data_IF_036106200189
#
_entry.id   IF_036106200189
#
_cell.length_a   1.000
_cell.length_b   1.000
_cell.length_c   1.000
_cell.angle_alpha   90.00
_cell.angle_beta   90.00
_cell.angle_gamma   90.00
#
_symmetry.space_group_name_H-M   'P 1'
#
loop_
_entity.id
_entity.type
_entity.pdbx_description
1 polymer ?
#
# COMPACT_ATOMS: atom_id res chain seq x y z
N UNK A 1 -14.49 2.11 -11.46
CA UNK A 1 -15.44 1.83 -10.55
C UNK A 1 -14.82 1.56 -8.76
N UNK A 2 -14.83 2.05 -8.20
CA UNK A 2 -14.58 2.18 -6.67
C UNK A 2 -15.82 1.18 -6.12
N UNK A 3 -15.69 0.25 -5.28
CA UNK A 3 -16.64 -0.26 -4.21
C UNK A 3 -15.93 0.05 -2.79
N UNK A 4 -16.47 0.91 -1.63
CA UNK A 4 -16.18 0.91 -0.37
C UNK A 4 -17.77 0.22 0.43
N UNK A 5 -16.96 -0.52 1.26
CA UNK A 5 -18.45 -1.11 2.48
C UNK A 5 -17.62 -0.85 3.91
N UNK A 6 -18.45 -0.70 4.58
CA UNK A 6 -17.83 0.10 5.94
C UNK A 6 -18.75 -1.36 6.93
N UNK A 7 -17.91 -2.10 8.03
CA UNK A 7 -17.81 -2.86 8.76
C UNK A 7 -18.13 -2.38 9.75
N UNK A 8 -18.38 -2.88 11.27
CA UNK A 8 -18.43 -2.47 12.57
C UNK A 8 -16.46 -2.46 12.92
N UNK A 9 -15.85 -3.47 12.30
CA UNK A 9 -14.75 -3.61 12.81
C UNK A 9 -13.53 -3.19 11.25
N UNK A 10 -13.87 -2.93 10.14
CA UNK A 10 -12.82 -2.84 8.89
C UNK A 10 -14.11 -1.73 8.22
N UNK A 11 -12.88 -1.35 6.50
CA UNK A 11 -13.58 -1.10 5.73
C UNK A 11 -12.74 -1.44 4.91
N UNK A 12 -13.72 -2.08 3.94
CA UNK A 12 -13.73 -2.95 2.61
C UNK A 12 -13.38 -2.23 1.90
N UNK A 13 -12.29 -2.21 0.60
CA UNK A 13 -11.96 -1.00 -0.76
C UNK A 13 -12.23 -2.01 -1.72
N UNK A 14 -12.47 -2.15 -2.62
CA UNK A 14 -12.36 -2.79 -3.86
C UNK A 14 -12.45 -1.64 -5.33
N UNK A 15 -11.33 -1.90 -5.88
CA UNK A 15 -11.20 -0.44 -7.23
C UNK A 15 -10.67 -1.76 -8.23
N UNK A 16 -11.64 -1.21 -9.45
CA UNK A 16 -11.73 -2.02 -10.49
C UNK A 16 -11.86 -1.26 -11.98
N UNK A 17 -10.57 -1.35 -12.93
CA UNK A 17 -10.78 -0.40 -13.96
C UNK A 17 -10.76 -1.65 -15.30
N UNK A 18 -11.65 -1.13 -16.24
CA UNK A 18 -11.33 -2.51 -17.59
C UNK A 18 -11.50 -1.54 -18.63
N UNK A 19 -10.91 -2.50 -19.25
CA UNK A 19 -10.52 -2.10 -20.56
C UNK A 19 -11.85 -2.18 -21.81
N UNK A 20 -12.21 -1.52 -22.44
CA UNK A 20 -12.91 -1.29 -23.57
C UNK A 20 -12.95 -2.06 -24.71
N UNK A 21 -12.74 -1.25 -25.79
CA UNK A 21 -12.52 -2.15 -26.72
C UNK A 21 -10.82 -1.91 -27.35
N UNK A 22 -9.88 -1.39 -26.42
CA UNK A 22 -8.70 -1.66 -27.08
C UNK A 22 -7.98 -1.89 -25.36
N UNK A 23 -6.70 -2.04 -25.97
CA UNK A 23 -6.15 -2.60 -24.82
C UNK A 23 -5.02 -1.33 -24.30
N UNK A 24 -5.11 -1.30 -23.05
CA UNK A 24 -4.59 -0.35 -22.01
C UNK A 24 -3.56 -0.38 -21.31
N UNK A 25 -2.49 0.43 -20.96
CA UNK A 25 -1.82 0.66 -19.36
C UNK A 25 -2.68 1.09 -18.75
N UNK A 26 -2.88 0.05 -17.49
CA UNK A 26 -3.55 0.03 -16.05
C UNK A 26 -2.40 0.19 -14.64
N UNK A 27 -2.53 0.66 -13.72
CA UNK A 27 -1.97 0.82 -12.93
C UNK A 27 -3.04 1.05 -11.82
N UNK A 28 -3.33 0.56 -10.37
CA UNK A 28 -3.98 1.28 -9.80
C UNK A 28 -3.74 0.85 -8.33
N UNK A 29 -4.49 2.18 -7.16
CA UNK A 29 -3.83 1.62 -5.47
C UNK A 29 -4.27 2.21 -4.99
N UNK A 30 -4.89 3.00 -3.37
CA UNK A 30 -4.97 4.05 -3.06
C UNK A 30 -3.75 4.70 -1.89
N UNK A 31 -4.24 5.65 -1.75
CA UNK A 31 -3.10 6.55 -1.18
C UNK A 31 -3.68 7.08 0.23
N UNK A 32 -3.97 6.02 1.21
CA UNK A 32 -4.65 6.72 2.40
C UNK A 32 -3.81 7.24 3.88
N UNK A 33 -4.51 8.08 4.10
CA UNK A 33 -3.41 9.19 5.18
C UNK A 33 -4.09 8.89 6.36
N UNK A 34 -3.20 8.82 7.24
CA UNK A 34 -3.38 8.24 8.47
C UNK A 34 -2.42 9.73 9.13
N UNK A 35 -3.26 9.90 10.19
CA UNK A 35 -2.57 10.63 11.64
C UNK A 35 -1.40 9.74 11.94
N UNK A 36 -0.42 10.77 12.14
CA UNK A 36 1.28 10.02 12.60
C UNK A 36 0.62 8.88 13.81
N UNK A 37 1.50 7.67 13.85
CA UNK A 37 0.82 6.85 14.62
C UNK A 37 2.20 6.98 15.67
N UNK A 38 1.78 6.23 16.61
CA UNK A 38 2.54 6.72 18.04
C UNK A 38 3.91 5.46 17.73
N UNK A 39 3.29 4.67 17.05
CA UNK A 39 4.23 3.04 16.27
C UNK A 39 3.73 2.06 15.49
N UNK A 40 4.68 2.03 14.52
CA UNK A 40 4.45 1.37 13.48
C UNK A 40 5.34 0.39 12.75
N UNK A 41 4.65 -0.85 12.52
CA UNK A 41 4.94 -2.08 12.22
C UNK A 41 4.92 -2.11 10.29
N UNK A 42 6.19 -1.78 9.59
CA UNK A 42 6.17 -1.77 8.47
C UNK A 42 7.57 -2.35 7.94
N UNK A 43 7.31 -3.53 7.76
CA UNK A 43 8.23 -4.58 7.39
C UNK A 43 8.32 -5.28 6.19
N UNK A 44 9.16 -4.79 5.23
CA UNK A 44 9.30 -5.55 3.72
C UNK A 44 10.70 -5.67 3.47
N UNK A 45 10.83 -6.87 2.50
CA UNK A 45 11.87 -7.26 2.33
C UNK A 45 12.46 -6.84 1.55
N UNK A 46 12.20 -5.58 0.53
CA UNK A 46 12.65 -5.05 -1.05
C UNK A 46 12.36 -3.61 -0.64
N UNK A 47 12.74 -2.94 -1.45
CA UNK A 47 12.53 -1.29 -1.63
C UNK A 47 13.16 -1.16 -2.49
N UNK A 48 12.57 -0.18 -3.40
CA UNK A 48 13.07 0.32 -4.76
C UNK A 48 13.82 1.30 -4.80
N UNK A 49 15.49 1.15 -5.12
CA UNK A 49 16.01 2.27 -5.79
C UNK A 49 15.49 3.39 -6.02
N UNK A 50 15.43 4.38 -6.10
CA UNK A 50 15.00 5.83 -6.65
C UNK A 50 16.19 6.55 -7.36
N UNK A 51 16.16 7.04 -8.56
CA UNK A 51 17.03 8.13 -8.89
C UNK A 51 16.88 9.68 -8.32
N UNK A 52 17.82 10.20 -9.17
CA UNK A 52 17.66 11.82 -8.41
C UNK A 52 16.38 12.60 -8.42
N UNK A 53 15.31 12.27 -9.32
CA UNK A 53 14.11 12.59 -9.36
C UNK A 53 13.31 11.95 -8.37
N UNK A 54 13.26 11.07 -7.59
CA UNK A 54 12.93 10.29 -6.67
C UNK A 54 11.91 9.05 -7.37
N UNK A 55 12.50 9.09 -8.79
CA UNK A 55 11.97 7.88 -9.69
C UNK A 55 12.26 6.39 -9.71
N UNK A 56 11.76 5.46 -9.52
CA UNK A 56 12.43 3.86 -9.14
C UNK A 56 12.81 3.53 -10.73
N UNK A 57 14.61 3.39 -10.25
CA UNK A 57 14.91 2.44 -11.46
C UNK A 57 14.78 1.44 -11.81
N UNK A 58 13.85 0.40 -11.19
CA UNK A 58 13.63 -0.68 -11.36
C UNK A 58 14.58 -1.78 -10.53
N UNK A 59 15.66 -1.64 -9.90
CA UNK A 59 16.33 -2.04 -8.34
C UNK A 59 16.11 -2.41 -7.74
N UNK A 60 15.74 -3.13 -7.18
CA UNK A 60 15.47 -3.47 -5.30
C UNK A 60 16.27 -3.63 -4.82
N UNK A 61 16.64 -3.28 -3.68
CA UNK A 61 17.76 -3.32 -2.74
C UNK A 61 16.56 -3.70 -0.96
N UNK A 62 17.70 -3.86 0.06
CA UNK A 62 17.28 -4.36 1.29
C UNK A 62 16.70 -2.28 1.27
N UNK A 63 15.31 -2.19 2.48
CA UNK A 63 15.11 -0.93 3.12
C UNK A 63 16.24 -0.01 3.61
N UNK A 64 16.06 1.09 3.35
CA UNK A 64 16.57 1.70 4.26
C UNK A 64 16.33 2.33 5.81
N UNK A 65 16.67 3.15 6.68
CA UNK A 65 16.65 3.60 7.76
C UNK A 65 15.14 4.83 7.42
N UNK A 66 14.46 5.03 7.95
CA UNK A 66 13.24 6.04 8.08
C UNK A 66 13.78 7.35 8.11
N UNK A 67 13.14 8.61 7.94
CA UNK A 67 11.53 8.59 7.24
C UNK A 67 11.75 7.83 5.77
N UNK A 68 11.14 7.55 5.11
CA UNK A 68 10.50 6.81 3.68
C UNK A 68 9.43 8.05 2.72
N UNK A 69 10.25 8.04 1.98
CA UNK A 69 8.92 8.26 0.73
C UNK A 69 9.26 7.06 -0.52
N UNK A 70 8.59 6.03 -0.32
CA UNK A 70 9.28 4.95 -0.70
C UNK A 70 8.93 3.59 -1.01
N UNK A 71 9.02 2.91 -2.31
CA UNK A 71 7.93 2.02 -2.75
C UNK A 71 8.83 0.35 -2.46
N UNK A 72 8.05 -0.30 -1.46
CA UNK A 72 8.42 -1.32 -0.89
C UNK A 72 7.49 -2.56 -1.67
N UNK A 73 8.17 -3.77 -1.51
CA UNK A 73 7.21 -5.59 -1.92
C UNK A 73 8.12 -6.27 -0.72
N UNK A 74 6.99 -7.48 -0.96
CA UNK A 74 7.81 -8.36 0.31
C UNK A 74 7.40 -8.18 1.42
N UNK A 75 6.13 -7.93 1.76
CA UNK A 75 5.52 -7.77 3.25
C UNK A 75 5.97 -9.09 4.34
N UNK A 76 6.91 -8.79 5.23
CA UNK A 76 7.09 -9.75 6.13
C UNK A 76 6.83 -9.74 7.25
N UNK A 77 5.75 -9.02 7.76
CA UNK A 77 4.85 -9.50 8.54
C UNK A 77 3.63 -8.48 8.50
N UNK A 78 2.07 -8.36 9.29
CA UNK A 78 1.38 -7.76 8.78
C UNK A 78 1.90 -6.15 9.06
N UNK A 79 1.20 -5.28 8.32
CA UNK A 79 1.15 -3.79 8.69
C UNK A 79 0.32 -3.62 9.33
N UNK A 80 0.98 -2.55 10.53
CA UNK A 80 0.36 -2.53 11.57
C UNK A 80 0.53 -0.72 11.94
N UNK A 81 -0.48 -0.31 12.11
CA UNK A 81 -0.36 1.30 13.07
C UNK A 81 -0.87 1.41 14.24
N UNK A 82 -0.29 1.49 15.36
CA UNK A 82 -0.82 1.95 16.81
C UNK A 82 -0.61 3.11 17.13
N UNK A 83 -2.17 3.32 17.77
CA UNK A 83 -2.87 4.32 18.58
C UNK A 83 -2.99 4.53 19.69
N UNK A 84 -3.73 5.75 20.44
CA UNK A 84 -3.98 6.04 21.75
C UNK A 84 -5.69 6.44 21.26
N UNK A 85 -6.22 6.17 21.51
CA UNK A 85 -7.97 7.11 21.51
C UNK A 85 -7.94 8.15 22.17
N UNK A 86 -8.62 8.81 22.17
CA UNK A 86 -9.13 10.11 23.08
C UNK A 86 -9.40 9.28 24.23
N UNK A 87 -9.92 8.47 24.35
CA UNK A 87 -10.26 8.07 25.87
C UNK A 87 -9.39 7.06 26.05
N UNK A 88 -8.18 6.94 25.91
CA UNK A 88 -6.78 6.24 26.42
C UNK A 88 -7.24 4.71 26.56
N UNK A 89 -7.40 4.10 25.29
CA UNK A 89 -7.91 3.32 24.70
C UNK A 89 -6.72 2.87 23.67
N UNK A 90 -6.18 1.29 23.88
CA UNK A 90 -5.05 1.06 22.55
C UNK A 90 -6.25 1.34 21.30
N UNK A 91 -5.90 1.73 19.77
CA UNK A 91 -6.24 1.66 18.64
C UNK A 91 -5.44 0.46 18.09
N UNK A 92 -5.50 -0.79 17.29
CA UNK A 92 -4.46 -1.36 16.36
C UNK A 92 -5.44 -0.88 14.66
N UNK A 93 -4.74 -0.18 13.86
CA UNK A 93 -5.17 -0.69 12.57
C UNK A 93 -4.20 -1.44 12.12
N UNK A 94 -4.59 -2.48 11.30
CA UNK A 94 -3.87 -3.60 9.97
C UNK A 94 -4.57 -3.46 9.01
N UNK A 95 -3.53 -3.49 8.07
CA UNK A 95 -3.96 -3.03 6.43
C UNK A 95 -3.75 -4.47 5.79
N UNK A 96 -4.67 -4.97 4.88
CA UNK A 96 -4.17 -6.01 4.55
C UNK A 96 -4.47 -5.64 2.53
N UNK A 97 -4.05 -6.12 1.73
CA UNK A 97 -4.53 -5.73 0.15
C UNK A 97 -3.43 -6.97 -0.62
N UNK A 98 -4.35 -7.22 -1.87
CA UNK A 98 -4.34 -7.99 -2.88
C UNK A 98 -2.80 -7.63 -4.07
N UNK A 99 -2.32 -6.41 -3.72
CA UNK A 99 -1.22 -5.70 -4.29
C UNK A 99 -0.45 -6.27 -3.63
N UNK A 100 0.65 -6.07 -4.61
CA UNK A 100 2.03 -6.35 -4.33
C UNK A 100 3.27 -5.85 -4.18
N UNK A 101 2.74 -4.05 -4.47
CA UNK A 101 3.41 -2.85 -4.07
C UNK A 101 3.23 -2.37 -2.82
N UNK A 102 4.14 -1.41 -1.93
CA UNK A 102 3.40 -0.93 -0.66
C UNK A 102 4.54 0.31 -0.98
N UNK A 103 3.49 1.55 -1.20
CA UNK A 103 4.22 2.73 -0.85
C UNK A 103 4.01 3.69 0.22
N UNK A 104 5.32 3.36 0.92
CA UNK A 104 5.33 4.51 2.48
C UNK A 104 6.26 5.78 1.95
N UNK A 105 4.78 6.75 2.77
CA UNK A 105 5.40 8.11 2.87
C UNK A 105 4.99 8.61 4.42
N UNK A 106 6.17 8.52 4.94
CA UNK A 106 6.38 8.82 6.44
C UNK A 106 6.90 9.84 7.10
N UNK A 107 7.27 11.08 6.35
CA UNK A 107 8.23 12.32 6.13
C UNK A 107 7.39 13.14 7.10
N UNK A 108 6.02 14.05 6.88
CA UNK A 108 5.49 14.56 7.26
C UNK A 108 5.33 14.26 9.45
N UNK A 109 5.95 15.36 9.67
CA UNK A 109 5.38 15.42 11.41
C UNK A 109 4.11 14.65 11.59
N UNK A 110 3.27 14.94 10.98
CA UNK A 110 1.69 14.48 11.29
C UNK A 110 0.71 13.42 10.63
N UNK A 111 1.78 12.65 9.75
CA UNK A 111 1.13 11.71 9.14
C UNK A 111 2.05 10.75 8.47
N UNK A 112 1.22 9.44 8.26
CA UNK A 112 1.82 8.50 7.39
C UNK A 112 0.85 8.10 6.40
N UNK A 113 1.34 8.18 5.43
CA UNK A 113 0.89 7.58 4.38
C UNK A 113 1.31 5.52 3.98
N UNK A 114 0.29 4.69 3.85
CA UNK A 114 0.81 3.51 3.50
C UNK A 114 -0.41 2.67 2.53
N UNK A 115 0.41 3.05 1.05
CA UNK A 115 -0.53 2.81 -0.10
C UNK A 115 -0.08 1.78 -0.78
N UNK A 116 -1.15 0.68 -0.66
CA UNK A 116 -1.01 -0.25 -1.74
C UNK A 116 -1.47 -0.20 -3.25
N UNK A 117 -0.46 -0.68 -4.03
CA UNK A 117 -0.84 -0.50 -5.28
C UNK A 117 -0.22 -1.70 -6.30
N UNK A 118 -0.94 -1.87 -7.86
CA UNK A 118 -0.87 -2.99 -8.27
C UNK A 118 0.38 -3.32 -9.03
N UNK A 119 1.56 -1.92 -8.69
CA UNK A 119 2.59 -1.97 -9.45
C UNK A 119 3.69 -0.93 -8.92
N UNK A 120 4.97 -0.75 -9.09
CA UNK A 120 5.68 0.35 -9.04
C UNK A 120 5.05 1.79 -9.23
N UNK A 121 5.57 2.94 -8.68
CA UNK A 121 5.68 3.88 -9.74
C UNK A 121 6.70 3.70 -10.73
N UNK A 122 5.80 4.41 -12.23
CA UNK A 122 6.58 4.51 -13.30
C UNK A 122 6.77 2.68 -13.67
N UNK A 123 6.15 2.12 -13.63
CA UNK A 123 6.02 0.22 -13.65
C UNK A 123 5.83 0.17 -15.17
N UNK A 124 5.84 0.69 -16.31
CA UNK A 124 5.10 0.54 -17.73
C UNK A 124 6.70 0.72 -18.03
N UNK A 125 7.47 1.78 -17.70
CA UNK A 125 8.45 2.08 -17.70
C UNK A 125 9.57 1.23 -17.48
N UNK A 126 9.53 0.34 -15.69
CA UNK A 126 10.56 -0.20 -15.52
C UNK A 126 10.15 -1.80 -16.20
N UNK A 127 9.09 -1.85 -16.56
CA UNK A 127 8.71 -3.32 -16.89
C UNK A 127 9.58 -3.86 -18.72
N UNK A 128 10.00 -2.54 -19.02
CA UNK A 128 10.45 -2.13 -20.19
C UNK A 128 12.71 -2.79 -20.55
N UNK A 129 12.75 -2.47 -18.82
CA UNK A 129 13.98 -2.49 -18.52
C UNK A 129 14.37 -3.62 -17.64
N UNK A 130 13.51 -4.35 -17.06
CA UNK A 130 13.64 -5.52 -16.66
C UNK A 130 13.76 -6.92 -17.49
N UNK A 131 14.53 -8.05 -17.22
CA UNK A 131 13.96 -9.07 -18.55
C UNK A 131 13.09 -10.05 -18.15
N UNK A 132 12.29 -9.68 -17.08
CA UNK A 132 10.63 -9.82 -16.40
C UNK A 132 10.15 -9.25 -16.08
N UNK A 133 8.75 -9.17 -16.85
CA UNK A 133 7.57 -8.31 -16.95
C UNK A 133 6.71 -8.40 -15.49
N UNK A 134 7.20 -9.49 -15.21
CA UNK A 134 6.25 -9.96 -14.23
C UNK A 134 6.68 -9.57 -13.10
N UNK A 135 8.04 -8.78 -12.21
CA UNK A 135 8.67 -8.50 -11.82
C UNK A 135 8.53 -7.08 -10.98
N UNK A 136 7.65 -6.61 -12.51
CA UNK A 136 7.23 -5.24 -11.82
C UNK A 136 5.94 -4.59 -11.96
N UNK A 137 4.75 -5.75 -11.59
CA UNK A 137 3.73 -5.29 -11.69
C UNK A 137 2.54 -4.85 -12.67
N UNK A 138 3.20 -4.50 -13.75
CA UNK A 138 2.52 -3.41 -14.55
C UNK A 138 2.22 -3.84 -16.23
N UNK A 139 1.25 -4.55 -16.40
CA UNK A 139 1.40 -5.30 -17.88
C UNK A 139 0.13 -4.39 -18.23
N UNK A 140 -0.44 -4.08 -19.46
CA UNK A 140 -1.68 -3.53 -19.86
C UNK A 140 -2.56 -4.60 -19.76
N UNK A 141 -3.81 -3.65 -19.56
CA UNK A 141 -5.10 -4.97 -19.44
C UNK A 141 -5.64 -4.89 -20.98
N UNK A 142 -6.40 -6.08 -21.48
CA UNK A 142 -6.10 -6.69 -22.44
C UNK A 142 -7.57 -6.03 -22.54
N UNK A 143 -7.91 -5.26 -24.08
CA UNK A 143 -9.31 -5.05 -24.79
C UNK A 143 -10.50 -5.98 -23.70
N UNK A 144 -11.72 -5.67 -23.23
CA UNK A 144 -12.47 -6.43 -22.46
C UNK A 144 -12.10 -7.14 -21.26
N UNK A 145 -10.76 -7.15 -20.61
CA UNK A 145 -10.64 -7.59 -19.23
C UNK A 145 -10.60 -6.63 -18.04
N UNK A 146 -10.58 -6.93 -17.28
CA UNK A 146 -10.89 -5.78 -15.46
C UNK A 146 -9.50 -6.09 -14.73
N UNK A 147 -8.76 -5.16 -14.28
CA UNK A 147 -7.98 -5.45 -13.42
C UNK A 147 -8.62 -4.98 -12.07
N UNK A 148 -8.70 -5.93 -10.86
CA UNK A 148 -9.26 -5.59 -10.51
C UNK A 148 -8.33 -5.79 -8.48
N UNK A 149 -8.31 -4.82 -7.56
CA UNK A 149 -8.01 -4.96 -6.13
C UNK A 149 -8.29 -4.77 -5.67
N UNK A 150 -8.25 -5.33 -4.14
CA UNK A 150 -8.72 -5.28 -2.79
C UNK A 150 -7.86 -4.45 -1.67
N UNK A 151 -8.28 -3.99 -0.65
CA UNK A 151 -7.84 -3.25 0.57
C UNK A 151 -8.68 -3.64 1.44
N UNK A 152 -8.24 -4.18 2.61
CA UNK A 152 -9.02 -3.76 4.26
C UNK A 152 -8.27 -2.68 4.70
N UNK A 153 -9.27 -2.51 6.04
CA UNK A 153 -8.24 -1.19 6.84
C UNK A 153 -8.97 -1.95 8.28
N UNK A 154 -8.59 -2.73 8.93
CA UNK A 154 -9.32 -3.04 10.32
C UNK A 154 -8.77 -2.26 11.45
N UNK A 155 -10.10 -2.17 12.19
CA UNK A 155 -9.88 -1.78 13.35
C UNK A 155 -9.74 -2.41 14.57
N UNK A 156 -8.88 -2.45 15.34
CA UNK A 156 -9.15 -3.37 17.32
C UNK A 156 -8.77 -2.09 17.96
N UNK A 157 -9.74 -2.05 18.59
CA UNK A 157 -10.14 -1.32 20.18
C UNK A 157 -10.20 -2.19 21.26
N UNK A 158 -9.25 -2.17 22.00
CA UNK A 158 -9.17 -3.36 22.90
C UNK A 158 -9.54 -2.00 24.29
N UNK A 159 -11.28 -2.52 25.08
CA UNK A 159 -11.40 -2.09 26.21
C UNK A 159 -10.20 -2.14 27.21
N UNK A 160 -9.68 -0.89 27.86
CA UNK A 160 -8.59 -1.54 28.96
C UNK A 160 -9.63 -2.38 30.36
N UNK A 161 -9.59 -3.61 30.32
CA UNK A 161 -10.66 -4.05 31.36
C UNK A 161 -10.39 -3.35 32.19
N UNK A 162 -11.62 -3.03 32.90
CA UNK A 162 -11.94 -2.57 34.63
C UNK A 162 -11.40 -3.64 35.37
N UNK A 163 -10.60 -3.37 36.14
CA UNK A 163 -10.17 -3.91 36.96
C UNK A 163 -11.66 -3.79 38.06
N UNK A 164 -11.83 -5.62 38.34
CA UNK A 164 -12.24 -6.34 39.28
C UNK A 164 -12.01 -5.77 40.51
#
# INVERSE_FOLDING_TARGET
KQRIELHDDHLSCELSVTAADHDMPAQVGWHPWFVKPQSAQLHFGEMYVRDADGIPTGEAASPSDQPWDDCFTNPLAPIELRYETPDHYPLLITLDSDCDHWVIYDQPAHATCVEPQSGPPDGFNIAKLVKSPRSAGSSPIRAGQTLRRKMTIHWDITAAQTPR
#
